data_IF_294350450820
#
_entry.id   IF_294350450820
#
_cell.length_a   1.000
_cell.length_b   1.000
_cell.length_c   1.000
_cell.angle_alpha   90.00
_cell.angle_beta   90.00
_cell.angle_gamma   90.00
#
_symmetry.space_group_name_H-M   'P 1'
#
loop_
_entity.id
_entity.type
_entity.pdbx_description
1 polymer ?
#
# COMPACT_ATOMS: atom_id res chain seq x y z
N UNK A 1 -24.05 6.58 1.28
CA UNK A 1 -22.80 6.30 1.04
C UNK A 1 -21.91 7.00 -0.30
N UNK A 2 -20.79 7.62 -0.05
CA UNK A 2 -20.07 8.57 -1.01
C UNK A 2 -18.89 7.95 -1.80
N UNK A 3 -19.18 6.36 -1.71
CA UNK A 3 -18.08 5.51 -2.13
C UNK A 3 -17.44 5.87 -3.33
N UNK A 4 -18.03 6.32 -3.89
CA UNK A 4 -17.99 6.24 -5.62
C UNK A 4 -16.86 7.34 -5.75
N UNK A 5 -16.35 8.25 -4.59
CA UNK A 5 -15.15 9.44 -4.50
C UNK A 5 -13.86 8.55 -4.03
N UNK A 6 -13.85 7.54 -3.71
CA UNK A 6 -12.90 6.56 -3.51
C UNK A 6 -11.81 5.85 -4.44
N UNK A 7 -11.15 5.46 -4.42
CA UNK A 7 -9.97 5.23 -5.75
C UNK A 7 -9.08 4.12 -5.11
N UNK A 8 -9.03 3.09 -6.01
CA UNK A 8 -8.32 2.12 -5.54
C UNK A 8 -6.84 1.99 -6.68
N UNK A 9 -5.32 2.18 -6.11
CA UNK A 9 -4.36 1.84 -7.51
C UNK A 9 -3.89 1.05 -7.14
N UNK A 10 -2.77 0.20 -8.10
CA UNK A 10 -1.80 -0.65 -8.73
C UNK A 10 -1.42 0.27 -9.15
N UNK A 11 0.36 -0.73 -9.12
CA UNK A 11 0.89 -0.92 -10.11
C UNK A 11 1.86 -1.79 -11.00
N UNK A 12 1.91 -2.23 -12.44
CA UNK A 12 2.13 -3.71 -12.01
C UNK A 12 3.24 -3.47 -13.59
N UNK A 13 4.11 -4.24 -13.39
CA UNK A 13 5.34 -3.88 -14.37
C UNK A 13 5.22 -5.73 -15.11
N UNK A 14 5.83 -6.13 -15.99
CA UNK A 14 6.06 -7.44 -16.54
C UNK A 14 4.71 -8.26 -15.88
N UNK A 15 3.46 -8.31 -15.56
CA UNK A 15 2.72 -9.28 -15.29
C UNK A 15 2.25 -9.76 -16.23
N UNK A 16 1.67 -10.96 -16.01
CA UNK A 16 -0.06 -11.80 -16.73
C UNK A 16 -0.95 -11.62 -15.75
N UNK A 17 -1.83 -12.01 -16.65
CA UNK A 17 -3.14 -12.57 -15.75
C UNK A 17 -3.33 -13.08 -14.74
N UNK A 18 -2.51 -13.92 -15.17
CA UNK A 18 -2.86 -15.07 -13.46
C UNK A 18 -2.25 -14.11 -11.58
N UNK A 19 -1.29 -12.99 -12.36
CA UNK A 19 -0.82 -12.52 -10.85
C UNK A 19 -1.69 -11.52 -10.83
N UNK A 20 -2.37 -10.35 -11.76
CA UNK A 20 -3.21 -9.98 -11.43
C UNK A 20 -4.74 -10.20 -11.38
N UNK A 21 -5.00 -11.05 -11.45
CA UNK A 21 -6.45 -11.58 -11.34
C UNK A 21 -7.10 -11.74 -9.64
N UNK A 22 -6.28 -12.41 -9.61
CA UNK A 22 -7.16 -12.52 -7.74
C UNK A 22 -7.17 -11.16 -7.08
N UNK A 23 -6.65 -10.14 -7.42
CA UNK A 23 -7.05 -8.56 -6.57
C UNK A 23 -7.88 -7.88 -7.69
N UNK A 24 -7.82 -8.23 -8.97
CA UNK A 24 -9.19 -7.85 -9.56
C UNK A 24 -10.38 -8.46 -9.43
N UNK A 25 -10.67 -9.57 -9.24
CA UNK A 25 -11.81 -10.58 -8.86
C UNK A 25 -11.92 -9.96 -7.75
N UNK A 26 -11.39 -9.95 -6.73
CA UNK A 26 -11.52 -10.12 -5.32
C UNK A 26 -12.21 -8.33 -5.32
N UNK A 27 -11.78 -7.75 -5.47
CA UNK A 27 -11.86 -6.34 -5.57
C UNK A 27 -13.39 -5.49 -6.20
N UNK A 28 -13.96 -6.91 -7.03
CA UNK A 28 -14.96 -6.64 -8.09
C UNK A 28 -16.45 -7.69 -7.06
N UNK A 29 -15.93 -8.82 -6.63
CA UNK A 29 -16.42 -9.55 -5.87
C UNK A 29 -16.85 -9.01 -4.53
N UNK A 30 -16.27 -8.04 -4.03
CA UNK A 30 -16.64 -7.33 -2.99
C UNK A 30 -17.73 -6.57 -2.77
N UNK A 31 -18.34 -5.94 -4.52
CA UNK A 31 -18.83 -4.94 -4.74
C UNK A 31 -18.11 -3.40 -4.89
N UNK A 32 -17.16 -3.21 -4.96
CA UNK A 32 -16.55 -2.08 -4.74
C UNK A 32 -17.28 -1.31 -6.23
N UNK A 33 -17.59 -0.05 -5.86
CA UNK A 33 -18.00 0.85 -6.51
C UNK A 33 -17.34 2.01 -6.80
N UNK A 34 -16.19 2.35 -6.60
CA UNK A 34 -15.40 3.38 -6.38
C UNK A 34 -14.32 3.54 -7.87
N UNK A 35 -13.38 4.41 -7.68
CA UNK A 35 -12.42 4.43 -8.89
C UNK A 35 -11.23 3.03 -8.98
N UNK A 36 -11.21 2.39 -9.97
CA UNK A 36 -10.02 1.65 -10.07
C UNK A 36 -9.10 2.00 -11.20
N UNK A 37 -7.86 2.45 -10.76
CA UNK A 37 -6.59 3.13 -11.78
C UNK A 37 -5.49 2.48 -11.35
N UNK A 38 -5.43 1.49 -12.50
CA UNK A 38 -4.25 0.25 -12.69
C UNK A 38 -3.25 1.28 -13.92
N UNK A 39 -1.98 1.47 -13.08
CA UNK A 39 -0.48 2.22 -13.93
C UNK A 39 0.10 0.13 -14.33
N UNK A 40 0.45 0.56 -15.28
CA UNK A 40 1.13 -0.70 -16.46
C UNK A 40 1.86 -0.17 -17.30
N UNK A 41 2.84 -1.32 -17.43
CA UNK A 41 4.09 -1.06 -18.00
C UNK A 41 4.48 -2.88 -18.28
N UNK A 42 4.80 -2.92 -19.85
CA UNK A 42 4.86 -4.02 -20.38
C UNK A 42 4.19 -5.35 -19.94
N UNK A 43 2.65 -5.52 -20.32
CA UNK A 43 1.64 -6.26 -19.76
C UNK A 43 0.69 -6.50 -21.09
N UNK A 44 0.55 -7.60 -21.36
CA UNK A 44 -0.13 -8.33 -22.44
C UNK A 44 -1.10 -8.03 -23.22
N UNK A 45 -1.79 -7.59 -24.30
CA UNK A 45 -3.10 -7.33 -24.55
C UNK A 45 -4.39 -7.92 -23.87
N UNK A 46 -3.90 -9.22 -23.69
CA UNK A 46 -4.95 -10.14 -22.71
C UNK A 46 -5.39 -9.36 -21.62
N UNK A 47 -3.99 -9.42 -20.88
CA UNK A 47 -4.09 -8.70 -19.38
C UNK A 47 -5.16 -7.33 -19.44
N UNK A 48 -4.59 -6.49 -20.16
CA UNK A 48 -4.95 -5.14 -20.58
C UNK A 48 -7.17 -5.35 -20.95
N UNK A 49 -7.10 -6.40 -21.01
CA UNK A 49 -8.52 -6.28 -22.27
C UNK A 49 -9.43 -6.87 -20.41
N UNK A 50 -8.74 -7.71 -19.90
CA UNK A 50 -9.39 -8.45 -18.64
C UNK A 50 -9.90 -7.34 -17.58
N UNK A 51 -8.55 -5.86 -17.38
CA UNK A 51 -8.82 -5.44 -16.49
C UNK A 51 -9.91 -4.03 -16.92
N UNK A 52 -9.70 -3.87 -18.12
CA UNK A 52 -10.62 -2.68 -18.77
C UNK A 52 -11.99 -3.33 -18.82
N UNK A 53 -12.07 -4.93 -19.09
CA UNK A 53 -13.66 -5.38 -18.97
C UNK A 53 -14.26 -5.45 -17.29
N UNK A 54 -13.19 -5.00 -16.38
CA UNK A 54 -13.75 -5.22 -14.92
C UNK A 54 -13.68 -3.34 -14.57
N UNK A 55 -13.66 -2.76 -15.35
CA UNK A 55 -13.98 -0.83 -15.42
C UNK A 55 -12.78 -0.34 -14.81
N UNK A 56 -11.52 -0.95 -14.58
CA UNK A 56 -9.96 -0.73 -14.34
C UNK A 56 -9.67 0.41 -15.57
N UNK A 57 -9.01 1.52 -15.00
CA UNK A 57 -8.89 2.74 -15.86
C UNK A 57 -7.02 2.66 -15.97
N UNK A 58 -6.98 2.45 -17.15
CA UNK A 58 -5.48 2.23 -17.51
C UNK A 58 -4.74 3.14 -17.81
N UNK A 59 -3.48 3.03 -17.10
CA UNK A 59 -2.30 3.86 -17.18
C UNK A 59 -1.19 3.60 -18.12
N UNK A 60 -0.54 3.91 -18.52
CA UNK A 60 0.63 3.34 -19.30
C UNK A 60 1.87 4.52 -19.15
N UNK A 61 2.77 3.81 -18.48
CA UNK A 61 4.12 4.51 -17.71
C UNK A 61 4.88 3.61 -18.30
N UNK A 62 6.36 4.29 -18.48
CA UNK A 62 7.72 3.36 -18.50
C UNK A 62 8.25 4.00 -17.59
N UNK A 63 9.02 2.95 -16.64
CA UNK A 63 9.60 3.28 -15.54
C UNK A 63 11.22 3.84 -15.67
N UNK A 64 11.79 4.58 -15.23
CA UNK A 64 13.61 4.87 -15.26
C UNK A 64 14.02 3.58 -15.45
N UNK A 65 15.15 2.73 -15.85
CA UNK A 65 15.73 1.43 -15.73
C UNK A 65 16.54 1.91 -15.10
N UNK A 66 17.15 3.37 -14.65
CA UNK A 66 18.13 3.72 -13.59
C UNK A 66 17.31 3.50 -12.50
N UNK A 67 16.25 3.26 -11.63
CA UNK A 67 15.47 3.27 -10.85
C UNK A 67 15.13 2.15 -10.40
N UNK A 68 15.48 1.42 -9.04
CA UNK A 68 14.65 0.16 -8.74
C UNK A 68 12.84 0.74 -8.90
N UNK A 69 12.28 -0.30 -9.48
CA UNK A 69 11.04 -0.20 -9.99
C UNK A 69 10.31 -0.60 -8.40
N UNK A 70 10.70 -0.40 -7.21
CA UNK A 70 10.01 -0.59 -5.99
C UNK A 70 9.93 0.91 -5.83
N UNK A 71 10.79 1.99 -6.17
CA UNK A 71 10.68 3.18 -5.84
C UNK A 71 9.73 3.92 -7.24
N UNK A 72 10.25 3.15 -8.19
CA UNK A 72 10.52 4.38 -9.33
C UNK A 72 8.77 4.12 -9.45
N UNK A 73 8.06 3.23 -9.22
CA UNK A 73 6.43 2.93 -9.61
C UNK A 73 5.66 4.34 -8.55
N UNK A 74 6.18 4.68 -7.60
CA UNK A 74 5.20 6.04 -6.56
C UNK A 74 5.41 7.17 -7.31
N UNK A 75 6.45 7.46 -8.74
CA UNK A 75 6.05 8.89 -9.16
C UNK A 75 4.77 8.72 -9.81
N UNK A 76 4.64 7.81 -10.99
CA UNK A 76 3.50 8.13 -12.01
C UNK A 76 2.21 8.06 -10.92
N UNK A 77 1.74 7.86 -9.85
CA UNK A 77 1.65 7.48 -8.59
C UNK A 77 1.05 8.87 -7.60
N UNK A 78 1.97 9.58 -7.83
CA UNK A 78 2.39 10.78 -6.95
C UNK A 78 1.77 12.00 -8.07
N UNK A 79 2.14 11.71 -9.48
CA UNK A 79 1.68 12.37 -10.67
C UNK A 79 0.05 12.91 -10.37
N UNK A 80 -0.31 11.36 -10.33
CA UNK A 80 -1.79 11.75 -10.73
C UNK A 80 -2.40 11.94 -9.35
N UNK A 81 -2.52 11.65 -8.59
CA UNK A 81 -2.59 12.38 -7.20
C UNK A 81 -2.73 13.83 -7.14
N UNK A 82 -1.47 14.02 -7.56
CA UNK A 82 -1.49 15.51 -7.76
C UNK A 82 -2.60 16.44 -8.44
N UNK A 83 -2.49 15.74 -9.80
CA UNK A 83 -3.33 16.35 -11.15
C UNK A 83 -5.42 16.01 -10.71
N UNK A 84 -5.28 15.08 -9.39
CA UNK A 84 -6.74 14.35 -8.83
C UNK A 84 -6.87 14.36 -7.36
N UNK A 85 -6.16 15.86 -6.81
CA UNK A 85 -6.29 15.94 -5.70
C UNK A 85 -7.79 16.66 -4.77
N UNK A 86 -8.76 16.95 -5.50
CA UNK A 86 -9.85 17.18 -5.57
C UNK A 86 -11.00 16.17 -5.27
N UNK A 87 -10.65 15.20 -6.49
CA UNK A 87 -11.78 14.43 -6.61
C UNK A 87 -12.09 12.98 -5.89
N UNK A 88 -11.10 12.93 -4.80
CA UNK A 88 -10.79 11.94 -3.89
C UNK A 88 -11.18 11.92 -2.83
N UNK A 89 -11.80 11.24 -1.94
CA UNK A 89 -12.06 11.04 -0.76
C UNK A 89 -10.89 10.34 -0.25
N UNK A 90 -10.93 8.79 -0.49
CA UNK A 90 -9.75 7.98 -0.02
C UNK A 90 -9.33 7.25 -0.92
N UNK A 91 -7.90 6.91 -0.71
CA UNK A 91 -7.41 6.82 -1.57
C UNK A 91 -6.76 4.97 -1.07
N UNK A 92 -6.26 4.01 -1.61
CA UNK A 92 -6.07 2.56 -1.70
C UNK A 92 -4.85 2.16 -2.71
N UNK A 93 -4.03 2.68 -2.23
CA UNK A 93 -2.65 2.13 -3.14
C UNK A 93 -2.05 0.76 -2.13
N UNK A 94 -2.04 -0.32 -3.44
CA UNK A 94 -2.16 -1.32 -3.06
C UNK A 94 -0.94 -2.02 -4.15
N UNK A 95 -0.18 -3.18 -3.33
CA UNK A 95 0.30 -4.21 -4.16
C UNK A 95 -0.63 -5.15 -4.44
N UNK A 96 -0.37 -5.42 -6.01
CA UNK A 96 -0.97 -5.68 -7.00
C UNK A 96 -0.96 -7.44 -6.81
N UNK A 97 0.28 -8.00 -6.79
CA UNK A 97 0.45 -9.53 -6.95
C UNK A 97 -0.19 -10.20 -5.61
N UNK A 98 0.19 -9.40 -4.28
CA UNK A 98 0.58 -9.96 -2.92
C UNK A 98 -0.83 -9.72 -2.05
N UNK A 99 -1.99 -8.46 -2.80
CA UNK A 99 -3.21 -8.37 -1.85
C UNK A 99 -4.34 -8.88 -2.85
N UNK A 100 -4.92 -9.22 -1.69
CA UNK A 100 -6.94 -10.17 -1.89
C UNK A 100 -7.64 -9.22 -1.02
N UNK A 101 -8.95 -8.89 -1.53
CA UNK A 101 -9.97 -8.06 -1.16
C UNK A 101 -11.11 -9.26 -0.36
N UNK A 102 -11.49 -9.34 0.77
CA UNK A 102 -12.29 -10.02 1.68
C UNK A 102 -13.35 -9.47 1.62
N UNK A 103 -13.76 -8.24 1.29
CA UNK A 103 -14.53 -6.99 1.86
C UNK A 103 -14.41 -5.64 1.29
N UNK A 104 -16.13 -5.27 1.21
CA UNK A 104 -15.56 -3.67 0.54
C UNK A 104 -15.02 -2.69 1.47
N UNK A 105 -13.54 -2.41 1.09
CA UNK A 105 -12.41 -1.72 1.56
C UNK A 105 -13.27 -0.02 2.18
N UNK A 106 -14.42 0.45 1.28
CA UNK A 106 -15.22 2.04 1.46
C UNK A 106 -15.90 1.57 2.79
N UNK A 107 -16.45 0.42 2.88
CA UNK A 107 -17.17 0.46 3.83
C UNK A 107 -16.33 0.76 5.57
N UNK A 108 -15.71 0.04 5.35
CA UNK A 108 -14.89 0.36 6.49
C UNK A 108 -14.33 1.52 6.71
N UNK A 109 -13.44 2.44 5.86
CA UNK A 109 -13.01 3.31 5.63
C UNK A 109 -14.24 4.64 6.15
N UNK A 110 -14.89 4.56 4.99
CA UNK A 110 -16.09 5.51 5.52
C UNK A 110 -16.69 5.15 7.49
N UNK A 111 -16.39 4.08 7.83
CA UNK A 111 -17.09 4.08 9.47
C UNK A 111 -15.66 4.41 10.09
N UNK A 112 -14.72 3.87 10.16
CA UNK A 112 -13.36 4.09 10.79
C UNK A 112 -12.09 5.15 10.59
N UNK A 113 -12.10 5.60 9.62
CA UNK A 113 -11.15 6.55 9.14
C UNK A 113 -11.95 7.79 9.08
N UNK A 114 -11.17 9.23 9.02
CA UNK A 114 -11.14 10.04 9.11
C UNK A 114 -10.62 10.49 7.87
N UNK A 115 -10.80 11.69 6.77
CA UNK A 115 -10.16 12.40 5.59
C UNK A 115 -9.06 12.66 5.67
N UNK A 116 -8.68 12.83 6.89
CA UNK A 116 -7.03 13.69 7.22
C UNK A 116 -6.30 12.62 7.64
N UNK A 117 -6.87 11.40 7.89
CA UNK A 117 -6.23 10.31 8.30
C UNK A 117 -5.65 9.40 7.25
N UNK A 118 -4.01 8.77 7.85
CA UNK A 118 -3.38 8.03 6.63
C UNK A 118 -3.16 6.72 8.05
N UNK A 119 -4.01 5.48 7.30
CA UNK A 119 -3.44 3.99 7.75
C UNK A 119 -1.87 3.54 7.98
N UNK A 120 -1.50 3.36 8.90
CA UNK A 120 -0.20 2.83 8.70
C UNK A 120 -0.23 1.33 9.50
N UNK A 121 -0.06 -0.03 8.52
CA UNK A 121 -0.21 -1.22 8.60
C UNK A 121 0.57 -1.88 9.38
N UNK A 122 0.42 -2.30 10.13
CA UNK A 122 1.61 -2.82 11.08
C UNK A 122 2.07 -4.67 10.98
N UNK A 123 2.91 -4.97 10.44
CA UNK A 123 3.18 -6.14 10.29
C UNK A 123 3.94 -7.04 11.92
N UNK A 124 3.49 -6.30 12.81
CA UNK A 124 3.04 -6.85 13.87
C UNK A 124 4.65 -7.42 15.19
N UNK A 125 6.03 -6.98 14.21
CA UNK A 125 7.53 -6.90 14.58
C UNK A 125 7.84 -5.51 14.80
N UNK A 126 8.72 -5.65 15.52
CA UNK A 126 9.61 -4.30 15.52
C UNK A 126 10.36 -4.41 14.49
N UNK A 127 10.80 -2.82 14.62
CA UNK A 127 12.10 -2.58 13.51
C UNK A 127 13.35 -3.08 13.65
N UNK A 128 13.40 -3.13 15.10
CA UNK A 128 14.78 -4.34 15.59
C UNK A 128 15.15 -5.07 15.84
N UNK A 129 14.14 -6.12 15.53
CA UNK A 129 13.62 -7.46 15.49
C UNK A 129 13.36 -7.87 14.44
N UNK A 130 13.62 -7.13 13.11
CA UNK A 130 13.56 -7.60 11.80
C UNK A 130 14.49 -6.96 10.97
N UNK A 131 15.96 -8.05 10.65
CA UNK A 131 16.80 -7.43 9.98
C UNK A 131 17.12 -6.79 8.69
N UNK A 132 16.11 -7.16 8.23
CA UNK A 132 15.87 -6.67 6.29
C UNK A 132 15.61 -5.38 6.79
N UNK A 133 14.59 -4.99 7.09
CA UNK A 133 13.74 -3.55 7.52
C UNK A 133 14.48 -2.85 8.53
N UNK A 134 15.65 -3.32 9.48
CA UNK A 134 16.35 -2.77 9.94
C UNK A 134 17.58 -1.68 9.11
N UNK A 135 17.74 -2.87 8.50
CA UNK A 135 19.02 -2.51 7.32
C UNK A 135 18.63 -1.44 6.45
N UNK A 136 17.25 -1.87 6.18
CA UNK A 136 16.67 -0.78 4.60
C UNK A 136 17.19 0.56 5.35
N UNK A 137 16.72 0.87 6.51
CA UNK A 137 16.44 2.20 7.53
C UNK A 137 17.93 2.55 7.36
N UNK A 138 18.98 1.70 7.62
CA UNK A 138 20.62 1.89 8.13
C UNK A 138 20.97 2.72 6.84
N UNK A 139 20.99 2.02 5.89
CA UNK A 139 20.86 2.11 4.51
C UNK A 139 20.36 3.44 3.89
N UNK A 140 19.33 3.79 3.92
CA UNK A 140 18.87 4.96 3.27
C UNK A 140 18.90 6.38 4.30
N UNK A 141 18.38 6.43 5.53
CA UNK A 141 18.12 7.42 6.40
C UNK A 141 19.66 6.94 7.30
N UNK A 142 20.34 6.33 7.55
CA UNK A 142 21.58 6.70 8.71
C UNK A 142 21.30 5.62 10.10
N UNK A 143 22.01 5.26 10.64
CA UNK A 143 22.25 4.19 11.94
C UNK A 143 21.62 5.07 13.08
N UNK A 144 21.83 6.36 13.19
CA UNK A 144 20.45 7.06 13.98
C UNK A 144 19.41 7.12 14.27
N UNK A 145 18.81 7.34 12.80
CA UNK A 145 17.36 7.23 12.25
C UNK A 145 16.49 5.80 12.71
N UNK A 146 17.67 4.70 12.45
CA UNK A 146 17.20 2.92 12.58
C UNK A 146 16.86 2.85 13.98
N UNK A 147 18.45 3.33 14.92
CA UNK A 147 18.09 2.70 16.25
C UNK A 147 17.14 4.12 17.09
N UNK A 148 16.77 5.24 16.23
CA UNK A 148 15.41 5.76 17.00
C UNK A 148 13.92 5.45 16.45
N UNK A 149 13.52 4.57 15.72
CA UNK A 149 12.78 3.80 14.90
C UNK A 149 12.81 1.99 15.38
N UNK A 150 13.90 1.63 16.03
CA UNK A 150 14.04 0.24 16.72
C UNK A 150 13.69 0.04 17.03
N UNK A 151 12.15 0.05 18.20
CA UNK A 151 10.98 -0.01 19.22
C UNK A 151 9.82 0.23 18.53
N UNK A 152 9.55 0.59 17.32
CA UNK A 152 8.48 0.82 16.69
C UNK A 152 8.23 -0.35 15.64
N UNK A 153 7.01 -0.59 15.51
CA UNK A 153 6.43 -1.80 14.37
C UNK A 153 6.88 -1.47 13.09
N UNK A 154 7.29 -2.00 12.58
CA UNK A 154 7.38 -2.62 11.17
C UNK A 154 5.80 -2.03 10.21
N UNK A 155 5.81 -1.20 9.61
CA UNK A 155 4.72 -0.69 8.87
C UNK A 155 5.09 -0.95 6.84
N UNK A 156 4.15 -2.15 6.70
CA UNK A 156 3.60 -2.00 5.23
C UNK A 156 3.65 -1.06 4.37
N UNK A 157 4.27 -0.55 3.50
CA UNK A 157 4.10 0.09 2.16
C UNK A 157 3.30 -0.32 0.97
N UNK A 158 3.38 -1.54 1.48
CA UNK A 158 2.76 -2.20 -0.24
C UNK A 158 0.80 -2.40 0.06
N UNK A 159 0.72 -1.28 1.31
CA UNK A 159 -0.72 -1.26 1.49
C UNK A 159 -0.88 0.52 1.73
N UNK A 160 -0.84 1.44 1.26
CA UNK A 160 -0.99 2.93 1.71
C UNK A 160 -2.36 3.50 1.46
N UNK A 161 -2.83 3.67 2.68
CA UNK A 161 -4.72 4.27 2.59
C UNK A 161 -4.43 5.19 3.53
N UNK A 162 -5.44 5.66 3.22
CA UNK A 162 -6.08 7.40 3.81
C UNK A 162 -6.92 8.28 3.06
N UNK A 163 -6.92 9.21 3.68
CA UNK A 163 -6.99 10.19 2.61
C UNK A 163 -6.90 10.59 1.50
N UNK A 164 -7.06 11.78 0.67
CA UNK A 164 -6.11 11.95 -0.02
C UNK A 164 -5.04 12.57 0.02
N UNK A 165 -4.71 13.73 0.86
CA UNK A 165 -4.10 14.56 1.06
C UNK A 165 -3.27 13.74 2.00
N UNK A 166 -3.46 13.21 2.84
CA UNK A 166 -2.32 12.54 3.67
C UNK A 166 -1.21 11.51 2.47
N UNK A 167 -2.11 10.37 2.01
CA UNK A 167 -1.70 9.61 0.65
C UNK A 167 -0.96 10.45 -0.03
N UNK A 168 -1.22 11.51 -0.50
CA UNK A 168 -0.68 12.37 -1.40
C UNK A 168 0.49 12.59 -1.24
N UNK A 169 0.78 13.35 -0.12
CA UNK A 169 1.68 13.98 1.02
C UNK A 169 2.84 13.09 1.07
N UNK A 170 2.22 11.63 1.35
CA UNK A 170 3.29 10.55 1.79
C UNK A 170 4.20 10.08 0.81
N UNK A 171 3.36 9.67 -0.35
CA UNK A 171 3.84 9.23 -1.66
C UNK A 171 5.06 10.42 -2.47
N UNK A 172 4.54 11.85 -1.88
CA UNK A 172 5.21 12.47 -2.92
C UNK A 172 6.79 12.76 -2.00
N UNK A 173 6.57 12.53 -0.38
CA UNK A 173 7.95 12.99 -0.36
C UNK A 173 8.37 11.43 0.37
N UNK A 174 8.23 10.13 -0.34
CA UNK A 174 9.42 9.20 -0.70
C UNK A 174 9.49 9.39 -2.08
N UNK A 175 8.96 9.75 -3.09
CA UNK A 175 9.48 9.58 -4.41
C UNK A 175 10.69 10.81 -3.93
N UNK A 176 10.44 12.49 -3.47
CA UNK A 176 11.52 12.92 -3.00
C UNK A 176 12.89 12.53 -2.48
N UNK A 177 12.54 11.62 -1.73
CA UNK A 177 13.78 10.38 -0.27
C UNK A 177 14.70 9.76 -1.52
N UNK A 178 13.56 9.44 -2.54
CA UNK A 178 14.11 7.91 -3.18
C UNK A 178 14.65 8.54 -4.44
N UNK A 179 15.21 10.08 -4.46
CA UNK A 179 15.52 10.66 -6.16
C UNK A 179 17.37 10.38 -5.89
N UNK A 180 17.75 10.43 -4.52
CA UNK A 180 19.09 10.16 -4.64
C UNK A 180 19.79 8.71 -4.21
N UNK A 181 18.53 7.73 -3.98
CA UNK A 181 18.86 6.49 -3.21
C UNK A 181 17.54 5.35 -3.84
N UNK A 182 18.04 4.49 -4.57
CA UNK A 182 16.86 3.64 -4.90
C UNK A 182 17.29 2.20 -5.22
N UNK A 183 16.49 1.74 -4.34
CA UNK A 183 16.86 0.39 -4.04
C UNK A 183 15.11 -0.29 -3.91
N UNK A 184 15.81 -1.82 -3.69
CA UNK A 184 14.79 -2.95 -3.59
C UNK A 184 14.24 -2.52 -1.88
N UNK A 185 13.24 -2.18 -1.07
CA UNK A 185 12.58 -2.14 0.13
C UNK A 185 12.80 -0.95 0.62
N UNK A 186 13.40 0.03 -0.08
CA UNK A 186 13.40 1.13 0.53
C UNK A 186 12.43 1.95 0.68
N UNK A 187 12.02 1.98 -0.43
CA UNK A 187 10.31 2.76 -0.03
C UNK A 187 9.30 1.97 1.08
N UNK A 188 9.79 0.98 1.76
CA UNK A 188 9.18 0.87 3.23
C UNK A 188 9.93 1.27 3.92
N UNK A 189 11.06 1.47 3.59
CA UNK A 189 11.78 2.27 4.98
C UNK A 189 11.38 3.77 4.94
N UNK A 190 10.86 4.16 3.88
CA UNK A 190 11.01 5.73 3.61
C UNK A 190 9.42 5.75 4.50
N UNK A 191 8.38 5.07 4.01
CA UNK A 191 7.09 4.98 4.70
C UNK A 191 7.28 5.14 5.95
N UNK A 192 7.94 4.02 6.49
CA UNK A 192 8.66 3.87 8.16
C UNK A 192 9.04 5.07 8.66
N UNK A 193 9.54 6.03 7.87
CA UNK A 193 10.17 6.97 8.71
C UNK A 193 9.36 8.15 8.85
N UNK A 194 8.69 8.15 6.93
CA UNK A 194 7.72 9.66 6.96
C UNK A 194 6.20 9.45 8.11
N UNK A 195 6.06 7.91 8.02
CA UNK A 195 4.44 8.01 9.30
C UNK A 195 4.96 8.30 10.73
N UNK A 196 6.26 8.69 11.15
CA UNK A 196 6.80 8.81 12.58
C UNK A 196 7.15 9.97 12.81
N UNK A 197 7.39 11.31 11.43
CA UNK A 197 7.74 12.41 11.74
C UNK A 197 6.37 13.30 11.39
N UNK A 198 6.54 14.65 12.01
CA UNK A 198 5.57 15.83 11.16
C UNK A 198 5.71 15.76 10.26
N UNK A 199 4.54 15.93 9.05
CA UNK A 199 3.27 16.56 10.09
C UNK A 199 2.26 15.33 10.07
N UNK A 200 3.28 13.94 9.30
CA UNK A 200 2.53 12.69 9.30
C UNK A 200 2.27 11.94 10.29
N UNK A 201 3.05 12.26 11.41
CA UNK A 201 3.01 11.30 12.76
C UNK A 201 1.85 11.83 13.52
N UNK A 202 1.10 12.87 13.15
CA UNK A 202 0.08 13.70 14.29
C UNK A 202 -1.37 13.09 13.31
N UNK A 203 -1.47 12.66 12.10
CA UNK A 203 -2.15 12.10 11.00
C UNK A 203 -2.15 10.25 11.09
N UNK A 204 -1.33 9.92 11.03
CA UNK A 204 -1.15 8.32 11.02
C UNK A 204 -1.78 7.58 12.11
N UNK A 205 -2.50 6.75 11.96
CA UNK A 205 -3.34 5.46 12.39
C UNK A 205 -2.68 4.22 12.62
N UNK A 206 -1.68 3.71 13.77
CA UNK A 206 -1.09 2.95 13.12
C UNK A 206 -1.83 1.79 13.79
N UNK A 207 -2.56 0.80 13.10
CA UNK A 207 -3.36 -0.17 12.92
C UNK A 207 -2.91 -1.87 13.12
N UNK A 208 -2.66 -2.90 14.34
CA UNK A 208 -2.38 -3.82 14.30
C UNK A 208 -3.53 -4.76 13.90
N UNK A 209 -2.87 -5.71 13.04
CA UNK A 209 -3.62 -6.65 12.04
C UNK A 209 -4.95 -7.24 12.60
N UNK A 210 -5.14 -6.97 14.29
CA UNK A 210 -6.45 -8.07 14.67
C UNK A 210 -7.64 -6.29 15.02
N UNK A 211 -6.98 -5.33 14.70
CA UNK A 211 -7.73 -4.11 15.35
C UNK A 211 -7.99 -3.05 13.35
N UNK A 212 -7.22 -3.67 12.14
CA UNK A 212 -7.04 -3.43 11.27
C UNK A 212 -8.20 -4.12 10.00
N UNK A 213 -8.47 -3.78 9.02
CA UNK A 213 -9.36 -4.38 8.10
C UNK A 213 -8.23 -4.83 6.84
N UNK A 214 -6.96 -4.44 7.44
CA UNK A 214 -5.55 -5.07 6.50
C UNK A 214 -4.92 -6.10 7.28
N UNK A 215 -4.70 -7.10 6.85
CA UNK A 215 -4.14 -8.30 7.15
C UNK A 215 -2.74 -8.35 6.41
N UNK A 216 -1.51 -8.37 6.67
CA UNK A 216 -0.13 -8.35 6.38
C UNK A 216 0.70 -9.99 6.66
N UNK A 217 0.62 -10.61 5.50
CA UNK A 217 0.58 -11.84 6.16
C UNK A 217 2.65 -12.63 5.72
N UNK A 218 3.03 -11.91 5.22
CA UNK A 218 4.25 -12.28 4.81
C UNK A 218 5.18 -12.54 5.60
N UNK A 219 5.04 -12.28 7.00
CA UNK A 219 6.02 -12.33 7.83
C UNK A 219 5.34 -13.87 8.52
N UNK A 220 4.07 -14.15 8.53
CA UNK A 220 3.46 -15.04 9.40
C UNK A 220 3.70 -16.87 8.29
N UNK A 221 3.93 -16.49 7.57
CA UNK A 221 4.35 -17.78 6.98
C UNK A 221 5.67 -18.85 7.51
N UNK A 222 6.56 -18.11 7.85
CA UNK A 222 7.50 -18.68 8.92
C UNK A 222 6.85 -19.68 10.44
N UNK A 223 5.67 -19.02 10.73
CA UNK A 223 5.08 -19.71 11.89
C UNK A 223 3.83 -20.40 11.59
N UNK A 224 3.52 -21.25 11.11
CA UNK A 224 2.30 -21.73 10.84
C UNK A 224 1.03 -22.12 12.03
N UNK A 225 1.84 -21.79 13.06
CA UNK A 225 0.75 -21.74 14.02
C UNK A 225 -0.03 -20.38 14.61
N UNK A 226 0.57 -19.20 14.54
CA UNK A 226 -0.41 -17.64 14.29
C UNK A 226 -1.62 -17.40 13.41
N UNK A 227 -1.07 -18.47 12.45
CA UNK A 227 -2.26 -18.82 11.44
C UNK A 227 -3.50 -19.47 11.92
N UNK A 228 -3.64 -20.19 13.05
CA UNK A 228 -4.59 -21.18 13.08
C UNK A 228 -5.25 -20.30 14.32
N UNK A 229 -4.81 -19.33 14.76
CA UNK A 229 -5.53 -18.45 15.77
C UNK A 229 -6.03 -17.14 15.33
N UNK A 230 -5.66 -17.12 13.80
CA UNK A 230 -6.17 -15.71 13.12
C UNK A 230 -7.38 -16.42 12.50
N UNK A 231 -7.37 -17.44 11.78
CA UNK A 231 -8.50 -18.22 11.25
C UNK A 231 -9.47 -18.92 11.98
N UNK A 232 -9.47 -19.22 12.88
CA UNK A 232 -10.14 -19.28 14.20
C UNK A 232 -11.06 -18.83 15.28
N UNK A 233 -10.50 -17.34 14.82
CA UNK A 233 -11.15 -16.38 15.66
C UNK A 233 -12.05 -15.76 14.39
N UNK A 234 -11.64 -15.71 13.24
CA UNK A 234 -12.74 -14.67 12.30
C UNK A 234 -14.16 -15.43 12.07
N UNK A 235 -13.73 -17.02 12.37
CA UNK A 235 -15.09 -17.88 11.38
C UNK A 235 -15.99 -18.00 12.75
N UNK A 236 -15.41 -17.54 14.23
CA UNK A 236 -16.47 -17.49 15.15
C UNK A 236 -17.22 -16.52 15.42
N UNK A 237 -16.67 -15.26 14.67
CA UNK A 237 -17.75 -14.18 14.87
C UNK A 237 -18.22 -13.32 13.78
N UNK A 238 -18.51 -14.44 13.17
CA UNK A 238 -19.68 -14.46 11.74
C UNK A 238 -20.98 -14.55 12.30
#
# INVERSE_FOLDING_TARGET
>A
MNSRNDVVIGTIKNYGWPEVMPFALSLERCGFIGNKVMFIENISSYCKERLTALGWTLKEVASDSSQSYATARHIPVSDFLNENKDKFRYVLYVDVRDAVFQSNPSIWLENNLKENELVGPSECVLIKDQDVNSRWIKETLGEEIEKSLGNSDVLCCGTIVGGIEPVRYVIQKMCELSKNISGWGYDQAYFNYLTRISPLKEVTRILKMKDSFIATVSWFFCDAWKWKEFLVRDIRSS
#
